data_IF_406400681092
#
_entry.id   IF_406400681092
#
_cell.length_a   1.000
_cell.length_b   1.000
_cell.length_c   1.000
_cell.angle_alpha   90.00
_cell.angle_beta   90.00
_cell.angle_gamma   90.00
#
_symmetry.space_group_name_H-M   'P 1'
#
loop_
_entity.id
_entity.type
_entity.pdbx_description
1 polymer ?
#
# COMPACT_ATOMS: atom_id res chain seq x y z
N UNK A 1 1.62 22.60 47.19
CA UNK A 1 2.00 22.18 46.16
C UNK A 1 2.01 20.22 46.47
N UNK A 2 2.14 19.48 45.37
CA UNK A 2 2.19 17.84 45.86
C UNK A 2 3.50 18.01 45.90
N UNK A 3 4.09 16.93 47.12
CA UNK A 3 5.70 16.86 47.25
C UNK A 3 5.94 14.93 46.42
N UNK A 4 6.92 15.72 45.28
CA UNK A 4 6.91 14.65 44.43
C UNK A 4 8.01 13.65 44.79
N UNK A 5 8.83 13.65 46.20
CA UNK A 5 9.36 12.84 46.66
C UNK A 5 10.96 12.58 46.23
N UNK A 6 11.39 13.74 45.78
CA UNK A 6 12.80 13.67 45.35
C UNK A 6 13.66 13.45 45.86
N UNK A 7 15.15 13.03 45.45
CA UNK A 7 16.43 13.07 46.34
C UNK A 7 17.05 14.36 46.12
N UNK A 8 17.97 14.71 46.96
CA UNK A 8 18.87 15.88 46.86
C UNK A 8 19.73 15.40 45.46
N UNK A 9 19.88 14.42 44.60
CA UNK A 9 20.52 14.75 43.53
C UNK A 9 19.66 14.73 42.59
N UNK A 10 18.40 14.44 42.44
CA UNK A 10 17.08 14.30 41.33
C UNK A 10 16.53 16.15 41.54
N UNK A 11 16.86 16.64 43.03
CA UNK A 11 15.88 18.47 42.51
C UNK A 11 17.42 19.01 42.11
N UNK A 12 19.19 18.35 42.44
CA UNK A 12 19.93 19.56 41.91
C UNK A 12 20.02 19.40 40.56
N UNK A 13 19.83 18.19 39.61
CA UNK A 13 19.62 17.45 38.32
C UNK A 13 18.28 18.50 37.72
N UNK A 14 17.18 18.27 38.41
CA UNK A 14 16.09 19.46 37.94
C UNK A 14 15.88 20.35 38.13
N UNK A 15 16.68 21.16 38.53
CA UNK A 15 16.87 22.31 38.63
C UNK A 15 18.15 23.05 37.99
N UNK A 16 19.12 22.21 37.57
CA UNK A 16 20.50 22.59 36.78
C UNK A 16 19.43 22.46 35.06
N UNK A 17 18.72 21.40 34.66
CA UNK A 17 17.88 21.39 33.68
C UNK A 17 16.99 22.80 33.84
N UNK A 18 16.44 22.79 34.45
CA UNK A 18 15.44 24.05 34.60
C UNK A 18 16.00 25.91 34.04
N UNK A 19 17.09 25.34 35.43
CA UNK A 19 17.67 26.52 34.65
C UNK A 19 18.64 26.85 33.83
N UNK A 20 19.39 25.59 33.06
CA UNK A 20 19.39 25.62 32.19
C UNK A 20 18.96 25.90 30.11
N UNK A 21 17.18 25.45 30.83
CA UNK A 21 16.32 25.81 29.78
C UNK A 21 16.26 26.93 29.81
N UNK A 22 16.79 28.26 29.31
CA UNK A 22 17.05 29.24 28.80
C UNK A 22 16.76 29.21 27.38
N UNK A 23 16.32 30.11 26.85
CA UNK A 23 15.54 30.12 25.54
C UNK A 23 17.07 31.07 24.91
N UNK A 24 18.18 30.80 24.90
CA UNK A 24 19.37 31.25 23.75
C UNK A 24 19.10 30.73 22.76
N UNK A 25 18.66 31.93 22.12
CA UNK A 25 18.33 31.64 20.62
C UNK A 25 19.64 31.88 19.81
N UNK A 26 20.35 30.37 19.01
CA UNK A 26 21.43 31.02 18.39
C UNK A 26 21.93 31.82 17.72
N UNK A 27 22.86 32.69 17.87
CA UNK A 27 23.19 34.04 16.81
C UNK A 27 22.58 33.76 14.92
N UNK A 28 22.25 34.47 14.73
CA UNK A 28 21.53 35.01 13.37
C UNK A 28 22.47 33.86 12.27
N UNK A 29 24.05 34.70 12.31
CA UNK A 29 25.08 33.80 11.72
C UNK A 29 25.14 32.28 11.86
N UNK A 30 24.80 31.46 13.45
CA UNK A 30 24.97 29.89 12.90
C UNK A 30 23.72 29.51 12.85
N UNK A 31 22.80 30.22 12.37
CA UNK A 31 21.21 29.60 12.13
C UNK A 31 21.26 29.32 10.90
N UNK A 32 21.20 28.11 9.97
CA UNK A 32 20.91 27.73 8.68
C UNK A 32 19.63 27.75 8.12
N UNK A 33 19.21 29.13 8.01
CA UNK A 33 18.12 29.28 7.26
C UNK A 33 18.11 29.10 5.49
N UNK A 34 18.30 27.64 4.79
CA UNK A 34 18.08 28.11 3.38
C UNK A 34 17.02 28.36 2.99
N UNK A 35 17.25 29.00 1.54
CA UNK A 35 15.96 29.54 0.51
C UNK A 35 15.23 29.12 0.01
N UNK A 36 15.67 27.99 -0.51
CA UNK A 36 14.89 26.69 -1.55
C UNK A 36 14.59 26.05 -0.62
N UNK A 37 14.10 24.55 -1.26
CA UNK A 37 13.83 23.42 -0.92
C UNK A 37 13.90 22.95 0.25
N UNK A 38 15.39 23.22 0.87
CA UNK A 38 16.05 22.28 1.88
C UNK A 38 15.08 23.21 3.17
N UNK A 39 14.42 24.47 2.95
CA UNK A 39 14.22 25.17 4.23
C UNK A 39 12.65 23.88 4.29
N UNK A 40 11.87 23.73 3.14
CA UNK A 40 10.38 22.94 3.40
C UNK A 40 11.01 21.80 4.29
N UNK A 41 12.13 20.87 3.69
CA UNK A 41 13.05 19.82 4.29
C UNK A 41 13.17 19.86 5.62
N UNK A 42 13.64 20.66 6.08
CA UNK A 42 14.23 21.38 7.97
C UNK A 42 12.56 21.92 8.35
N UNK A 43 11.76 22.52 8.01
CA UNK A 43 10.34 22.87 8.39
C UNK A 43 9.17 21.59 8.86
N UNK A 44 9.56 20.49 7.75
CA UNK A 44 9.12 19.14 7.81
C UNK A 44 9.26 18.53 8.91
N UNK A 45 11.04 18.45 8.96
CA UNK A 45 11.81 17.53 10.15
C UNK A 45 11.23 17.99 11.60
N UNK A 46 10.79 18.99 11.79
CA UNK A 46 10.77 19.93 12.91
C UNK A 46 9.08 19.03 13.41
N UNK A 47 7.70 19.24 12.53
CA UNK A 47 7.14 18.64 13.08
C UNK A 47 7.15 16.87 13.00
N UNK A 48 7.45 16.23 12.21
CA UNK A 48 7.99 14.87 11.77
C UNK A 48 8.32 14.31 13.66
N UNK A 49 9.23 14.97 13.79
CA UNK A 49 10.30 14.65 15.31
C UNK A 49 9.00 15.11 16.49
N UNK A 50 8.02 16.09 16.10
CA UNK A 50 6.87 16.75 17.07
C UNK A 50 6.13 15.86 17.43
N UNK A 51 5.45 15.24 16.12
CA UNK A 51 4.87 13.92 16.54
C UNK A 51 5.44 12.62 16.30
N UNK A 52 6.20 12.49 16.69
CA UNK A 52 6.93 11.17 16.45
C UNK A 52 6.87 9.75 15.08
N UNK A 53 6.58 10.91 14.03
CA UNK A 53 6.11 9.80 12.82
C UNK A 53 7.11 8.77 12.28
N UNK A 54 8.40 9.18 12.94
CA UNK A 54 9.60 8.12 12.72
C UNK A 54 9.87 6.43 13.49
N UNK A 55 8.66 6.71 14.57
CA UNK A 55 8.44 5.91 15.11
C UNK A 55 7.76 4.70 14.80
N UNK A 56 6.75 4.99 13.59
CA UNK A 56 6.32 4.05 12.81
C UNK A 56 6.38 3.94 11.08
N UNK A 57 6.77 5.58 10.91
CA UNK A 57 7.52 4.93 9.41
C UNK A 57 8.78 5.41 9.43
N UNK A 58 9.37 4.98 7.86
CA UNK A 58 10.32 4.95 7.31
C UNK A 58 9.94 5.91 6.42
N UNK A 59 11.60 6.97 6.64
CA UNK A 59 11.58 8.37 5.92
C UNK A 59 12.78 8.46 5.02
N UNK A 60 13.80 7.08 5.57
CA UNK A 60 15.33 7.23 4.56
C UNK A 60 15.80 5.74 4.72
N UNK A 61 15.94 5.29 3.47
CA UNK A 61 16.74 3.79 3.15
C UNK A 61 17.05 3.25 4.13
N UNK A 62 16.61 1.61 4.48
CA UNK A 62 17.07 1.12 5.87
C UNK A 62 16.85 1.67 7.26
N UNK A 63 15.89 2.49 7.25
CA UNK A 63 15.90 3.23 8.43
C UNK A 63 14.79 2.07 9.45
N UNK A 64 15.25 1.61 10.57
CA UNK A 64 14.52 1.04 11.58
C UNK A 64 13.48 1.85 12.47
N UNK A 65 12.51 1.54 12.58
CA UNK A 65 11.03 2.14 13.73
C UNK A 65 10.82 1.46 15.04
N UNK A 66 10.30 2.39 15.86
CA UNK A 66 10.11 1.71 16.86
C UNK A 66 9.28 0.50 16.99
N UNK A 67 8.23 0.76 15.76
CA UNK A 67 7.08 -0.34 15.76
C UNK A 67 7.56 -1.67 14.78
N UNK A 68 8.64 -1.77 14.31
CA UNK A 68 9.07 -2.68 13.48
C UNK A 68 10.09 -3.30 14.66
N UNK A 69 10.37 -2.73 15.51
CA UNK A 69 11.32 -3.48 17.05
C UNK A 69 10.00 -4.23 17.79
N UNK A 70 8.61 -4.18 17.79
CA UNK A 70 8.09 -4.65 18.96
C UNK A 70 7.67 -6.16 18.03
N UNK A 71 7.58 -6.85 19.37
CA UNK A 71 7.73 -8.30 19.13
C UNK A 71 6.57 -9.18 17.68
N UNK A 72 5.24 -8.48 17.58
CA UNK A 72 3.98 -8.70 17.10
C UNK A 72 4.54 -8.52 15.84
N UNK A 73 5.05 -7.19 14.94
CA UNK A 73 5.66 -6.97 14.01
C UNK A 73 6.74 -7.73 14.00
N UNK A 74 7.71 -8.15 13.89
CA UNK A 74 8.97 -9.30 14.06
C UNK A 74 8.34 -10.51 13.25
N UNK A 75 7.27 -10.98 13.32
CA UNK A 75 6.69 -12.45 12.92
C UNK A 75 6.75 -11.61 11.06
N UNK A 76 7.44 -13.07 10.17
CA UNK A 76 6.97 -12.87 8.76
C UNK A 76 5.25 -12.72 8.59
N UNK A 77 4.60 -13.21 9.21
CA UNK A 77 2.68 -12.93 8.84
C UNK A 77 2.71 -11.86 9.29
N UNK A 78 3.36 -10.96 9.93
CA UNK A 78 2.89 -9.28 10.10
C UNK A 78 3.98 -8.65 9.64
N UNK A 79 4.23 -8.61 8.76
CA UNK A 79 5.26 -7.90 7.91
C UNK A 79 4.83 -6.91 6.81
N UNK A 80 3.55 -7.50 6.63
CA UNK A 80 2.53 -6.75 5.67
C UNK A 80 1.50 -5.58 6.76
N UNK A 81 1.61 -5.95 7.55
CA UNK A 81 0.82 -4.78 8.78
C UNK A 81 1.77 -3.70 9.44
N UNK A 82 2.73 -3.84 8.68
CA UNK A 82 3.54 -2.31 8.88
C UNK A 82 3.15 -1.00 8.09
N UNK A 83 2.84 0.11 8.70
CA UNK A 83 2.85 1.66 8.02
C UNK A 83 3.65 1.31 6.70
N UNK A 84 3.12 2.42 5.32
CA UNK A 84 4.05 2.50 4.38
C UNK A 84 5.31 3.41 4.59
N UNK A 85 6.00 3.27 4.17
CA UNK A 85 7.24 3.72 3.84
C UNK A 85 7.19 5.01 3.29
N UNK A 86 7.42 6.42 3.85
CA UNK A 86 7.07 7.72 3.20
C UNK A 86 8.56 8.51 2.26
N UNK A 87 9.48 7.45 1.95
CA UNK A 87 10.86 8.26 1.11
C UNK A 87 10.16 8.92 -0.18
N UNK A 88 8.94 8.43 -0.92
CA UNK A 88 9.07 9.26 -2.54
C UNK A 88 7.21 9.29 -2.25
N UNK A 89 7.08 9.70 -0.92
CA UNK A 89 5.57 10.37 -0.58
C UNK A 89 4.86 11.30 -1.56
N UNK A 90 6.11 12.61 -1.79
CA UNK A 90 5.82 13.59 -2.39
C UNK A 90 5.65 13.17 -3.96
N UNK A 91 6.02 12.21 -3.80
CA UNK A 91 6.26 11.81 -5.91
C UNK A 91 4.86 10.87 -6.14
N UNK A 92 4.55 9.93 -5.00
CA UNK A 92 3.29 9.09 -5.06
C UNK A 92 2.16 9.84 -5.01
N UNK A 93 1.73 10.67 -4.27
CA UNK A 93 0.16 11.28 -4.21
C UNK A 93 0.44 12.76 -4.47
N UNK A 94 -0.99 12.66 -4.98
CA UNK A 94 -1.53 14.01 -5.15
C UNK A 94 -0.97 15.00 -3.76
N UNK A 95 -1.10 16.01 -3.75
CA UNK A 95 -0.56 17.37 -2.71
C UNK A 95 -1.59 17.51 -2.09
N UNK A 96 -3.17 17.55 -2.53
CA UNK A 96 -4.27 18.04 -2.00
C UNK A 96 -4.77 17.01 -1.08
N UNK A 97 -4.82 15.75 -1.93
CA UNK A 97 -5.15 14.38 -1.11
C UNK A 97 -4.08 14.16 0.26
N UNK A 98 -3.01 14.42 0.03
CA UNK A 98 -2.21 14.30 1.22
C UNK A 98 -2.99 15.80 2.44
N UNK A 99 -2.79 16.42 1.85
CA UNK A 99 -3.65 17.28 2.89
C UNK A 99 -4.57 16.70 3.77
N UNK A 100 -5.47 16.26 2.86
CA UNK A 100 -6.90 16.09 3.61
C UNK A 100 -6.27 14.81 4.15
N UNK A 101 -5.66 13.86 3.80
CA UNK A 101 -5.48 12.76 4.11
C UNK A 101 -4.46 12.84 6.08
N UNK A 102 -3.96 13.55 5.54
CA UNK A 102 -3.40 14.31 7.10
C UNK A 102 -4.35 14.67 8.20
N UNK A 103 -5.01 15.13 7.23
CA UNK A 103 -5.96 15.83 8.25
C UNK A 103 -7.74 14.79 8.71
N UNK A 104 -7.76 13.60 8.00
CA UNK A 104 -8.33 12.67 8.86
C UNK A 104 -8.04 11.04 8.02
N UNK A 105 -6.91 10.46 8.36
CA UNK A 105 -6.41 9.18 8.03
C UNK A 105 -7.96 7.97 7.97
N UNK A 106 -8.34 8.59 8.80
CA UNK A 106 -9.32 7.19 8.90
C UNK A 106 -10.29 7.52 7.00
N UNK A 107 -10.26 8.19 6.29
CA UNK A 107 -11.34 8.60 4.97
C UNK A 107 -12.57 8.26 5.95
N UNK A 108 -13.15 9.06 7.07
CA UNK A 108 -14.48 9.19 7.35
C UNK A 108 -15.26 9.58 8.28
N UNK A 109 -16.58 10.56 8.17
CA UNK A 109 -16.59 11.48 9.19
C UNK A 109 -17.27 10.88 10.29
N UNK A 110 -17.76 9.90 9.88
CA UNK A 110 -18.50 8.66 11.07
C UNK A 110 -18.09 7.49 11.99
N UNK A 111 -17.15 7.33 11.55
CA UNK A 111 -16.09 6.32 12.04
C UNK A 111 -14.59 6.78 12.05
N UNK A 112 -14.23 7.37 12.86
CA UNK A 112 -12.12 7.84 12.92
C UNK A 112 -11.53 6.78 13.84
N UNK A 113 -12.53 5.88 14.08
CA UNK A 113 -11.41 4.75 14.27
C UNK A 113 -11.02 2.91 13.39
N UNK A 114 -11.37 3.78 12.18
CA UNK A 114 -10.92 2.76 11.07
C UNK A 114 -9.44 2.95 10.56
N UNK A 115 -9.03 2.34 9.13
CA UNK A 115 -7.71 3.09 8.37
C UNK A 115 -9.30 3.16 6.78
N UNK A 116 -8.85 4.52 6.51
CA UNK A 116 -8.97 4.90 5.20
C UNK A 116 -8.73 4.15 4.04
N UNK A 117 -7.75 4.13 3.62
CA UNK A 117 -6.87 3.77 2.28
C UNK A 117 -6.46 1.97 2.63
N UNK A 118 -6.07 1.72 3.48
CA UNK A 118 -5.81 0.14 3.64
C UNK A 118 -6.23 -0.59 4.95
N UNK A 119 -7.44 -0.58 4.96
CA UNK A 119 -8.38 -0.72 5.56
C UNK A 119 -8.42 -2.06 6.41
N UNK A 120 -7.31 -3.30 5.53
CA UNK A 120 -6.48 -4.21 6.32
C UNK A 120 -5.87 -4.15 7.18
N UNK A 121 -5.22 -3.26 7.51
CA UNK A 121 -3.96 -2.85 8.56
C UNK A 121 -4.88 -3.02 9.64
N UNK A 122 -3.85 -3.36 10.48
CA UNK A 122 -4.45 -3.32 12.01
C UNK A 122 -3.91 -2.50 12.96
N UNK A 123 -2.35 -2.09 12.54
CA UNK A 123 -2.17 -0.50 12.49
C UNK A 123 -2.97 0.51 12.13
N UNK A 124 -2.68 1.43 13.34
CA UNK A 124 -3.84 2.77 12.42
C UNK A 124 -2.74 3.82 12.62
N UNK A 125 -2.64 5.24 11.80
CA UNK A 125 -2.03 6.50 11.86
C UNK A 125 -2.79 7.07 13.09
N UNK A 126 -2.52 7.86 13.65
CA UNK A 126 -3.14 8.55 15.14
C UNK A 126 -3.43 9.85 13.89
N UNK A 127 -4.57 10.63 14.65
CA UNK A 127 -4.88 11.83 14.45
C UNK A 127 -4.59 12.81 15.21
N UNK A 128 -3.52 13.85 14.30
CA UNK A 128 -3.03 14.66 15.34
C UNK A 128 -3.63 15.83 15.31
N UNK A 129 -4.54 16.00 14.63
CA UNK A 129 -5.34 17.46 14.63
C UNK A 129 -3.97 18.55 14.16
N UNK A 130 -3.77 18.25 13.40
CA UNK A 130 -2.43 19.70 12.71
C UNK A 130 -3.40 20.80 12.34
N UNK A 131 -2.88 21.73 12.60
CA UNK A 131 -2.86 23.24 12.08
C UNK A 131 -2.59 22.97 10.64
N UNK A 132 -3.65 23.87 9.84
CA UNK A 132 -3.49 24.38 8.32
C UNK A 132 -2.20 24.49 7.95
N UNK A 133 -1.15 25.59 8.60
CA UNK A 133 0.28 25.55 8.82
C UNK A 133 0.83 24.59 8.94
N UNK A 134 0.78 23.83 9.63
CA UNK A 134 1.54 22.41 9.63
C UNK A 134 1.27 21.25 8.93
N UNK A 135 -0.37 21.37 7.98
CA UNK A 135 -0.48 20.47 6.91
C UNK A 135 0.59 21.14 5.86
N UNK A 136 0.14 22.42 5.82
CA UNK A 136 1.33 22.91 4.27
C UNK A 136 2.61 22.45 4.22
N UNK A 137 3.27 22.83 5.74
CA UNK A 137 4.60 22.24 5.98
C UNK A 137 5.14 20.93 6.05
N UNK A 138 4.02 19.91 6.13
CA UNK A 138 4.15 18.56 6.08
C UNK A 138 3.99 18.20 3.99
N UNK A 139 2.85 19.04 3.85
CA UNK A 139 2.80 18.50 2.05
C UNK A 139 4.10 18.81 1.52
N UNK A 140 4.31 20.18 1.57
CA UNK A 140 5.64 21.24 1.24
C UNK A 140 7.28 20.24 1.59
N UNK A 141 7.14 19.67 2.84
CA UNK A 141 8.00 18.55 3.42
C UNK A 141 8.32 17.23 2.50
N UNK A 142 7.26 16.61 1.78
CA UNK A 142 6.95 15.26 1.17
C UNK A 142 7.43 16.05 -0.61
N UNK A 143 6.95 16.98 -0.66
CA UNK A 143 6.76 17.63 -2.55
C UNK A 143 8.25 17.78 -2.60
N UNK A 144 9.48 18.65 -1.63
CA UNK A 144 10.64 19.10 -1.40
C UNK A 144 11.57 17.75 -1.25
N UNK A 145 11.47 16.77 -0.97
CA UNK A 145 11.92 15.45 -0.62
C UNK A 145 12.20 14.40 -1.64
N UNK A 146 10.79 14.72 -2.48
CA UNK A 146 10.22 13.79 -3.47
C UNK A 146 11.10 14.50 -5.05
N UNK A 147 11.57 15.92 -4.45
CA UNK A 147 12.38 16.78 -6.00
C UNK A 147 10.79 17.20 -6.69
N UNK A 148 9.61 17.43 -6.07
CA UNK A 148 8.41 17.86 -6.40
C UNK A 148 8.53 19.62 -7.41
N UNK A 149 7.62 19.38 -8.05
CA UNK A 149 7.45 21.09 -8.84
C UNK A 149 6.59 21.61 -7.25
N UNK A 150 6.68 22.97 -7.41
CA UNK A 150 6.06 23.50 -6.26
C UNK A 150 5.28 25.14 -7.08
N UNK A 151 4.19 25.07 -7.39
CA UNK A 151 2.98 24.48 -7.54
C UNK A 151 3.10 23.20 -8.49
N UNK A 152 1.98 21.86 -7.57
CA UNK A 152 1.99 20.91 -8.61
C UNK A 152 0.79 20.87 -9.53
N UNK A 153 1.39 20.56 -10.52
CA UNK A 153 0.35 20.56 -12.06
C UNK A 153 -0.16 19.10 -12.27
N UNK A 154 -1.54 18.92 -12.14
CA UNK A 154 -1.84 17.43 -12.37
C UNK A 154 -1.64 17.12 -13.82
N UNK A 155 -1.35 15.75 -13.93
CA UNK A 155 -0.80 15.54 -15.30
C UNK A 155 -2.59 15.38 -15.93
N UNK A 156 -2.86 15.07 -16.97
CA UNK A 156 -4.07 15.21 -17.93
C UNK A 156 -4.03 13.83 -18.54
N UNK A 157 -4.89 12.76 -17.70
CA UNK A 157 -4.85 11.59 -18.39
C UNK A 157 -6.35 11.42 -19.43
N UNK A 158 -5.45 11.23 -20.32
CA UNK A 158 -6.24 10.95 -21.54
C UNK A 158 -7.72 10.25 -21.48
N UNK A 159 -8.63 10.48 -22.32
CA UNK A 159 -9.94 9.32 -22.00
C UNK A 159 -9.65 8.57 -23.54
N UNK A 160 -9.97 7.06 -22.66
CA UNK A 160 -9.47 6.17 -23.23
C UNK A 160 -10.52 5.85 -24.61
N UNK A 161 -10.38 5.28 -25.83
CA UNK A 161 -11.65 4.91 -26.55
C UNK A 161 -12.35 3.30 -26.00
N UNK A 162 -13.27 3.24 -26.88
CA UNK A 162 -13.99 1.79 -26.29
C UNK A 162 -12.59 0.76 -26.98
N UNK A 163 -12.41 0.73 -27.78
CA UNK A 163 -10.87 -0.44 -27.78
C UNK A 163 -9.64 -0.14 -26.86
N UNK A 164 -9.65 0.44 -26.52
CA UNK A 164 -8.36 0.87 -25.89
C UNK A 164 -8.95 0.05 -24.12
N UNK A 165 -10.14 1.17 -23.99
CA UNK A 165 -10.64 0.32 -23.13
C UNK A 165 -11.10 -1.17 -22.48
N UNK A 166 -11.26 -1.53 -23.53
CA UNK A 166 -11.35 -3.14 -23.43
C UNK A 166 -9.99 -3.65 -23.46
N UNK A 167 -8.95 -3.01 -24.24
CA UNK A 167 -7.89 -3.75 -23.93
C UNK A 167 -7.27 -3.84 -22.57
N UNK A 168 -7.18 -2.48 -21.89
CA UNK A 168 -6.85 -2.35 -20.84
C UNK A 168 -7.46 -3.09 -19.28
N UNK A 169 -8.78 -3.15 -19.62
CA UNK A 169 -9.72 -4.38 -18.73
C UNK A 169 -8.90 -6.02 -19.87
N UNK A 170 -8.57 -6.38 -20.34
CA UNK A 170 -8.15 -7.37 -20.51
C UNK A 170 -6.57 -7.82 -19.95
N UNK A 171 -5.55 -6.85 -19.58
CA UNK A 171 -4.64 -6.94 -18.88
C UNK A 171 -4.97 -6.51 -17.81
N UNK A 172 -5.69 -6.04 -17.39
CA UNK A 172 -6.06 -5.55 -15.56
C UNK A 172 -7.02 -7.27 -15.13
N UNK A 173 -7.69 -7.40 -15.98
CA UNK A 173 -8.71 -8.90 -15.72
C UNK A 173 -7.57 -10.10 -15.78
N UNK A 174 -6.21 -10.15 -16.77
CA UNK A 174 -5.37 -11.32 -16.82
C UNK A 174 -5.12 -12.24 -16.31
N UNK A 175 -5.00 -13.83 -16.49
CA UNK A 175 -4.41 -14.58 -15.72
C UNK A 175 -3.42 -14.63 -14.76
N UNK A 176 -2.43 -13.66 -15.89
CA UNK A 176 -1.20 -13.67 -15.90
C UNK A 176 -0.42 -12.64 -14.72
N UNK A 177 -1.87 -11.73 -14.44
CA UNK A 177 -1.41 -10.71 -13.77
C UNK A 177 -3.03 -10.36 -13.12
N UNK A 178 -3.84 -11.32 -11.98
CA UNK A 178 -4.80 -10.96 -11.62
C UNK A 178 -4.94 -9.50 -10.76
N UNK A 179 -5.27 -8.62 -11.22
CA UNK A 179 -5.27 -7.31 -10.30
C UNK A 179 -5.96 -7.59 -8.67
N UNK A 180 -6.94 -7.78 -8.69
CA UNK A 180 -8.08 -7.83 -7.96
C UNK A 180 -7.96 -8.82 -7.09
N UNK A 181 -7.36 -9.88 -7.29
CA UNK A 181 -6.52 -11.03 -6.25
C UNK A 181 -5.99 -10.43 -5.32
N UNK A 182 -5.34 -9.16 -5.28
CA UNK A 182 -4.95 -8.65 -3.94
C UNK A 182 -5.22 -7.33 -3.73
N UNK A 183 -6.07 -6.65 -4.74
CA UNK A 183 -6.43 -5.27 -4.22
C UNK A 183 -8.06 -5.30 -4.24
N UNK A 184 -8.30 -4.63 -3.07
CA UNK A 184 -9.19 -4.65 -2.06
C UNK A 184 -10.20 -3.93 -3.20
N UNK A 185 -11.45 -4.91 -3.57
CA UNK A 185 -13.04 -4.19 -4.40
C UNK A 185 -14.40 -3.56 -3.37
N UNK A 186 -13.97 -3.45 -2.26
CA UNK A 186 -15.09 -2.73 -1.39
C UNK A 186 -15.66 -3.82 -0.95
N UNK A 187 -16.25 -5.18 -1.66
CA UNK A 187 -17.11 -6.34 -1.42
C UNK A 187 -16.45 -7.05 0.42
N UNK A 188 -16.88 -6.64 1.12
CA UNK A 188 -16.22 -7.37 2.84
C UNK A 188 -15.81 -8.70 2.73
N UNK A 189 -16.81 -9.59 1.49
CA UNK A 189 -16.27 -10.89 1.62
C UNK A 189 -14.85 -11.05 0.80
N UNK A 190 -14.20 -10.03 -0.30
CA UNK A 190 -13.41 -10.09 -0.98
C UNK A 190 -12.03 -9.34 0.00
N UNK A 191 -12.60 -8.59 0.32
CA UNK A 191 -11.24 -7.45 1.38
C UNK A 191 -10.91 -8.07 2.51
N UNK A 192 -11.62 -9.23 2.97
CA UNK A 192 -11.08 -10.15 4.06
C UNK A 192 -9.45 -10.61 3.51
N UNK A 193 -9.25 -10.74 2.45
CA UNK A 193 -8.40 -11.43 1.66
C UNK A 193 -7.10 -10.27 1.36
N UNK A 194 -8.38 -9.50 1.29
CA UNK A 194 -6.97 -8.06 0.00
C UNK A 194 -5.68 -7.34 1.19
N UNK A 195 -4.79 -7.33 0.22
CA UNK A 195 -3.55 -6.85 0.84
C UNK A 195 -3.30 -5.63 0.14
N UNK A 196 -3.87 -4.91 -1.12
CA UNK A 196 -3.68 -4.04 -1.63
C UNK A 196 -4.83 -2.92 -2.06
N UNK A 197 -4.46 -1.93 -1.74
CA UNK A 197 -5.90 -0.87 -1.57
C UNK A 197 -6.34 -1.14 -2.95
N UNK A 198 -8.04 -0.47 -2.47
CA UNK A 198 -8.62 -0.16 -4.05
C UNK A 198 -8.55 0.55 -5.01
N UNK A 199 -8.43 0.58 -5.91
CA UNK A 199 -7.82 1.19 -7.42
C UNK A 199 -9.09 2.49 -7.30
N UNK A 200 -10.46 2.40 -6.81
CA UNK A 200 -11.18 3.63 -6.95
C UNK A 200 -10.44 4.52 -6.54
N UNK A 201 -9.36 4.54 -5.49
CA UNK A 201 -8.71 5.58 -5.19
C UNK A 201 -8.26 6.27 -5.75
N UNK A 202 -7.30 5.52 -6.97
CA UNK A 202 -6.00 5.66 -7.65
C UNK A 202 -6.37 7.16 -8.17
N UNK A 203 -7.21 7.65 -8.55
CA UNK A 203 -7.63 8.96 -9.07
C UNK A 203 -7.85 9.96 -8.49
N UNK A 204 -7.87 10.01 -7.29
CA UNK A 204 -7.55 11.41 -6.14
C UNK A 204 -6.20 11.12 -5.81
N UNK A 205 -5.99 9.98 -5.51
CA UNK A 205 -4.95 9.67 -4.46
C UNK A 205 -3.37 9.77 -5.14
N UNK A 206 -3.33 9.10 -6.17
CA UNK A 206 -2.00 8.92 -7.17
C UNK A 206 -1.62 9.81 -8.03
N UNK A 207 -0.41 9.96 -8.13
CA UNK A 207 0.13 10.59 -9.70
C UNK A 207 0.14 9.58 -10.74
N UNK A 208 -0.22 9.67 -12.02
CA UNK A 208 -0.47 8.74 -12.84
C UNK A 208 0.96 8.27 -13.33
N UNK A 209 2.36 9.25 -13.52
CA UNK A 209 3.71 8.74 -13.49
C UNK A 209 4.37 7.79 -12.60
N UNK A 210 4.00 8.00 -11.30
CA UNK A 210 4.48 6.73 -10.41
C UNK A 210 3.35 5.89 -10.35
N UNK A 211 3.00 5.93 -10.52
CA UNK A 211 2.02 4.36 -10.93
C UNK A 211 2.77 3.98 -11.79
N UNK A 212 2.60 3.98 -13.15
CA UNK A 212 3.84 3.53 -14.41
C UNK A 212 5.03 3.24 -13.67
N UNK A 213 5.22 3.71 -12.81
CA UNK A 213 6.92 3.72 -12.11
C UNK A 213 6.65 2.33 -11.42
N UNK A 214 5.79 2.14 -10.69
CA UNK A 214 5.30 1.16 -9.48
C UNK A 214 4.73 -0.04 -10.53
N UNK A 215 4.18 0.09 -11.56
CA UNK A 215 3.55 -1.32 -11.53
C UNK A 215 4.80 -2.17 -12.85
N UNK A 216 5.42 -0.59 -13.20
CA UNK A 216 7.03 -1.77 -14.00
C UNK A 216 8.06 -2.61 -12.73
N UNK A 217 8.32 -1.45 -11.77
CA UNK A 217 9.43 -1.93 -10.52
C UNK A 217 9.00 -1.65 -9.64
N UNK A 218 8.03 -2.55 -8.97
CA UNK A 218 7.51 -1.94 -7.50
C UNK A 218 8.56 -2.17 -6.59
N UNK A 219 9.72 -3.39 -6.68
CA UNK A 219 10.58 -3.69 -5.85
C UNK A 219 11.93 -2.23 -6.11
N UNK A 220 12.27 -1.51 -7.02
CA UNK A 220 12.43 -0.34 -7.00
C UNK A 220 12.58 0.66 -6.07
N UNK A 221 10.95 0.76 -6.09
CA UNK A 221 10.62 1.91 -5.41
C UNK A 221 10.24 1.58 -3.59
N UNK A 222 9.77 0.01 -3.35
CA UNK A 222 9.25 -0.12 -2.08
C UNK A 222 10.04 -1.41 -2.04
N UNK A 223 11.35 -1.80 -1.61
CA UNK A 223 11.80 -3.13 -1.63
C UNK A 223 11.03 -4.03 -0.63
N UNK A 224 10.97 -5.41 -1.05
CA UNK A 224 10.11 -6.52 0.05
C UNK A 224 8.53 -6.40 -0.21
N UNK A 225 7.74 -5.35 -1.08
CA UNK A 225 6.78 -5.57 -1.43
C UNK A 225 5.58 -6.38 -1.46
N UNK A 226 4.61 -6.70 -1.14
CA UNK A 226 4.09 -7.75 -1.95
C UNK A 226 3.61 -7.50 -3.10
N UNK A 227 3.31 -6.27 -3.91
CA UNK A 227 3.25 -5.98 -5.54
C UNK A 227 4.39 -6.94 -6.15
N UNK A 228 3.68 -7.53 -7.33
CA UNK A 228 4.57 -8.52 -8.28
C UNK A 228 5.35 -7.40 -9.37
N UNK A 229 6.44 -7.81 -9.08
CA UNK A 229 7.58 -7.29 -10.51
C UNK A 229 6.96 -8.33 -11.63
N UNK A 230 7.73 -7.53 -13.05
CA UNK A 230 7.55 -8.43 -14.76
C UNK A 230 6.23 -8.41 -15.26
N UNK A 231 5.27 -7.62 -14.70
CA UNK A 231 4.31 -7.67 -15.22
C UNK A 231 4.47 -7.28 -16.56
N UNK A 232 5.39 -6.21 -16.80
CA UNK A 232 5.53 -5.55 -17.84
C UNK A 232 7.68 -5.92 -18.48
N UNK A 233 7.44 -6.30 -20.01
CA UNK A 233 8.72 -5.90 -20.25
C UNK A 233 9.32 -4.94 -21.16
N UNK A 234 10.69 -4.99 -21.98
CA UNK A 234 10.83 -4.15 -22.68
C UNK A 234 10.58 -4.65 -24.11
N UNK A 235 9.83 -4.49 -25.52
CA UNK A 235 9.86 -4.86 -26.53
C UNK A 235 10.01 -3.61 -27.44
N UNK A 236 11.14 -3.49 -28.19
CA UNK A 236 11.02 -2.21 -29.16
C UNK A 236 11.09 -0.73 -29.30
N UNK A 237 12.09 -0.43 -27.62
CA UNK A 237 11.57 0.36 -27.02
C UNK A 237 10.20 0.66 -26.32
N UNK A 238 9.38 0.13 -26.23
CA UNK A 238 7.94 0.31 -25.59
C UNK A 238 7.39 -0.70 -24.69
N UNK A 239 7.03 -0.46 -23.78
CA UNK A 239 6.58 -0.95 -22.75
C UNK A 239 5.17 -2.33 -22.57
N UNK A 240 5.73 -3.99 -22.99
CA UNK A 240 4.62 -4.31 -23.21
C UNK A 240 4.15 -4.98 -22.14
N UNK A 241 3.03 -5.83 -21.66
CA UNK A 241 2.48 -7.00 -20.86
C UNK A 241 3.34 -8.33 -21.28
N UNK A 242 4.00 -8.62 -19.88
CA UNK A 242 4.58 -9.89 -19.88
C UNK A 242 3.78 -11.65 -20.16
N UNK A 243 2.73 -11.26 -19.47
CA UNK A 243 1.69 -12.46 -19.88
C UNK A 243 0.89 -12.10 -21.43
N UNK A 244 0.17 -13.14 -21.43
CA UNK A 244 -0.22 -13.64 -22.87
C UNK A 244 -1.54 -12.11 -23.12
N UNK A 245 -1.55 -11.58 -24.49
CA UNK A 245 -2.61 -10.58 -24.35
C UNK A 245 -3.52 -11.31 -25.44
N UNK A 246 -4.96 -10.69 -25.88
CA UNK A 246 -5.48 -10.70 -26.77
C UNK A 246 -5.49 -10.40 -28.15
N UNK A 247 -6.10 -10.62 -29.50
CA UNK A 247 -5.00 -10.07 -30.21
C UNK A 247 -5.76 -8.79 -30.75
N UNK A 248 -6.76 -8.36 -30.23
CA UNK A 248 -6.62 -6.48 -29.95
C UNK A 248 -5.44 -5.61 -29.80
N UNK A 249 -4.37 -6.88 -29.39
CA UNK A 249 -3.11 -5.14 -29.51
C UNK A 249 -1.90 -5.68 -30.69
N UNK A 250 -3.05 -6.35 -31.53
CA UNK A 250 -1.75 -6.35 -33.02
C UNK A 250 -1.89 -5.04 -33.23
N UNK A 251 -0.64 -4.46 -33.57
CA UNK A 251 -0.44 -3.19 -34.19
C UNK A 251 -0.74 -2.42 -33.31
N UNK A 252 -1.01 -2.45 -32.07
CA UNK A 252 -1.04 -1.50 -30.77
C UNK A 252 0.26 -1.21 -30.53
N UNK A 253 0.87 0.02 -31.21
CA UNK A 253 2.13 1.06 -30.79
C UNK A 253 2.58 1.77 -29.50
N UNK A 254 1.77 1.81 -28.59
CA UNK A 254 1.62 2.41 -27.42
C UNK A 254 1.70 1.90 -26.37
N UNK A 255 2.13 2.17 -25.26
CA UNK A 255 2.98 1.61 -23.98
C UNK A 255 1.57 1.10 -23.49
N UNK A 256 1.50 -0.22 -23.25
CA UNK A 256 0.67 -0.91 -22.59
C UNK A 256 0.65 -0.95 -20.95
N UNK A 257 1.58 0.00 -20.23
CA UNK A 257 1.38 0.24 -19.03
C UNK A 257 0.68 1.60 -18.44
N UNK A 258 1.20 2.24 -19.67
CA UNK A 258 0.20 3.88 -20.00
C UNK A 258 -1.26 3.62 -20.10
N UNK A 259 -1.45 2.47 -21.30
CA UNK A 259 -3.12 2.21 -21.12
C UNK A 259 -3.14 1.68 -20.31
N UNK A 260 -2.92 0.92 -19.33
CA UNK A 260 -3.24 -0.02 -17.91
C UNK A 260 -3.52 1.48 -17.03
N UNK A 261 -2.67 2.41 -17.01
CA UNK A 261 -2.80 3.41 -15.98
C UNK A 261 -4.07 4.17 -16.13
N UNK A 262 -4.02 4.39 -17.14
CA UNK A 262 -5.02 5.36 -17.93
C UNK A 262 -6.47 4.89 -17.59
N UNK A 263 -6.55 3.54 -17.64
CA UNK A 263 -7.84 2.80 -17.45
C UNK A 263 -7.85 2.63 -15.97
N UNK A 264 -7.01 2.48 -14.66
CA UNK A 264 -6.82 2.65 -13.28
C UNK A 264 -7.67 3.92 -13.03
N UNK A 265 -6.94 5.61 -13.84
CA UNK A 265 -7.71 6.42 -13.56
C UNK A 265 -9.09 6.72 -13.74
N UNK A 266 -9.31 5.96 -14.36
CA UNK A 266 -10.45 6.10 -15.61
C UNK A 266 -11.71 5.34 -14.98
N UNK A 267 -11.31 4.07 -13.92
CA UNK A 267 -11.78 3.04 -13.37
C UNK A 267 -13.35 3.56 -12.30
N UNK A 268 -14.40 3.12 -12.55
CA UNK A 268 -15.99 3.39 -11.63
C UNK A 268 -16.43 2.07 -11.05
N UNK A 269 -16.96 2.28 -10.18
CA UNK A 269 -17.71 1.38 -9.54
C UNK A 269 -18.18 0.28 -9.95
N UNK A 270 -18.68 0.93 -10.72
CA UNK A 270 -19.38 -0.39 -12.15
C UNK A 270 -18.39 -1.04 -12.83
N UNK A 271 -17.60 -0.65 -13.26
CA UNK A 271 -16.61 -1.14 -14.15
C UNK A 271 -15.64 -2.07 -13.58
N UNK A 272 -15.41 -1.84 -11.91
CA UNK A 272 -14.78 -2.99 -11.27
C UNK A 272 -15.53 -3.96 -10.76
N UNK A 273 -17.23 -4.06 -10.78
CA UNK A 273 -17.66 -4.95 -10.13
C UNK A 273 -17.85 -5.46 -11.59
N UNK A 274 -17.83 -5.23 -13.14
CA UNK A 274 -17.88 -5.65 -14.03
C UNK A 274 -16.56 -6.85 -14.35
N UNK A 275 -15.64 -6.46 -13.82
CA UNK A 275 -14.06 -7.10 -13.78
C UNK A 275 -14.46 -7.93 -12.63
N UNK A 276 -14.81 -7.82 -11.58
CA UNK A 276 -14.16 -8.79 -10.96
C UNK A 276 -15.29 -9.89 -10.88
N UNK A 277 -17.07 -9.38 -11.37
CA UNK A 277 -17.48 -10.79 -11.44
C UNK A 277 -16.94 -11.78 -12.68
N UNK A 278 -16.17 -10.89 -13.88
CA UNK A 278 -15.76 -11.63 -15.33
C UNK A 278 -14.62 -12.78 -14.39
N UNK A 279 -13.73 -12.62 -13.68
CA UNK A 279 -12.91 -12.96 -13.07
C UNK A 279 -13.32 -14.31 -12.17
N UNK A 280 -14.46 -14.23 -11.06
CA UNK A 280 -14.74 -14.93 -10.54
C UNK A 280 -15.41 -16.03 -12.00
N UNK A 281 -16.22 -15.65 -12.93
CA UNK A 281 -16.78 -16.75 -13.89
C UNK A 281 -15.83 -17.33 -14.47
N UNK A 282 -14.49 -17.08 -14.47
CA UNK A 282 -13.26 -17.99 -14.72
C UNK A 282 -12.73 -18.98 -14.07
N UNK A 283 -13.30 -18.70 -13.34
CA UNK A 283 -13.01 -19.73 -11.76
C UNK A 283 -13.73 -21.05 -11.74
N UNK A 284 -14.82 -20.60 -12.43
CA UNK A 284 -16.36 -21.78 -12.49
C UNK A 284 -16.17 -22.68 -13.74
N UNK A 285 -15.75 -22.04 -14.68
CA UNK A 285 -14.96 -22.84 -16.05
C UNK A 285 -14.16 -23.79 -15.82
N UNK A 286 -13.32 -23.81 -15.29
CA UNK A 286 -11.74 -24.20 -15.11
C UNK A 286 -11.87 -25.57 -14.07
N UNK A 287 -13.09 -25.34 -13.31
CA UNK A 287 -12.96 -27.16 -12.79
C UNK A 287 -13.49 -28.20 -13.75
N UNK A 288 -12.97 -29.23 -13.83
CA UNK A 288 -13.40 -30.65 -14.37
C UNK A 288 -15.39 -30.85 -13.19
N UNK A 289 -15.68 -31.37 -14.80
CA UNK A 289 -17.40 -31.90 -14.27
C UNK A 289 -16.65 -33.41 -13.12
N UNK A 290 -16.68 -33.24 -12.14
CA UNK A 290 -16.57 -34.60 -10.92
C UNK A 290 -17.71 -35.75 -11.52
N UNK A 291 -17.09 -36.27 -12.13
CA UNK A 291 -17.56 -37.83 -12.80
C UNK A 291 -17.97 -38.23 -11.62
N UNK A 292 -19.29 -38.86 -11.97
CA UNK A 292 -19.97 -39.94 -10.70
C UNK A 292 -19.66 -41.35 -11.38
N UNK A 293 -18.40 -41.78 -10.20
CA UNK A 293 -18.20 -42.70 -10.06
C UNK A 293 -19.52 -43.24 -9.43
N UNK A 294 -20.41 -44.13 -9.87
CA UNK A 294 -21.66 -45.15 -9.32
C UNK A 294 -20.67 -46.11 -8.70
N UNK A 295 -20.72 -46.37 -7.33
CA UNK A 295 -20.05 -47.08 -6.63
C UNK A 295 -21.81 -48.62 -6.73
N UNK A 296 -21.61 -49.69 -7.77
CA UNK A 296 -22.65 -51.08 -7.31
C UNK A 296 -21.73 -52.15 -6.30
N UNK A 297 -22.97 -51.82 -5.19
CA UNK A 297 -22.87 -52.96 -4.20
C UNK A 297 -22.65 -54.23 -4.57
N UNK A 298 -22.24 -55.10 -4.45
CA UNK A 298 -22.31 -56.91 -3.87
C UNK A 298 -22.26 -57.10 -3.09
N UNK A 299 -23.16 -57.83 -2.24
CA UNK A 299 -23.08 -58.47 -0.71
C UNK A 299 -23.23 -60.19 -1.16
N UNK A 300 -22.49 -60.96 -0.36
CA UNK A 300 -22.45 -62.17 0.00
C UNK A 300 -22.04 -62.78 1.04
N UNK A 301 -22.93 -63.02 1.86
CA UNK A 301 -22.45 -63.84 3.16
C UNK A 301 -22.50 -65.45 3.01
N UNK A 302 -21.65 -65.90 3.59
CA UNK A 302 -21.89 -67.44 4.69
C UNK A 302 -21.22 -68.40 4.30
N UNK A 303 -20.09 -69.00 5.46
CA UNK A 303 -19.86 -69.96 5.52
C UNK A 303 -18.43 -71.28 4.78
N UNK A 304 -17.88 -71.49 5.68
CA UNK A 304 -17.54 -72.71 6.41
C UNK A 304 -16.34 -73.13 7.15
N UNK A 305 -16.50 -74.20 7.87
CA UNK A 305 -15.67 -74.25 9.01
C UNK A 305 -14.02 -75.32 8.03
N UNK A 306 -13.16 -75.36 8.63
CA UNK A 306 -12.41 -76.63 9.06
C UNK A 306 -11.16 -76.23 9.85
N UNK A 307 -11.07 -76.71 10.99
CA UNK A 307 -9.39 -76.62 11.07
C UNK A 307 -8.82 -78.21 11.12
N UNK A 308 -7.11 -78.55 10.96
CA UNK A 308 -6.42 -78.93 12.15
C UNK A 308 -5.15 -78.15 11.56
N UNK A 309 -4.15 -78.68 12.88
CA UNK A 309 -4.10 -78.90 13.83
C UNK A 309 -2.58 -79.45 14.07
N UNK A 310 -1.79 -79.02 15.31
CA UNK A 310 -0.24 -79.17 15.00
C UNK A 310 0.85 -78.51 14.85
N UNK A 311 1.84 -77.90 15.73
CA UNK A 311 2.74 -78.95 16.74
C UNK A 311 3.59 -77.66 16.92
N UNK A 312 4.37 -77.69 18.52
CA UNK A 312 5.54 -77.61 18.54
C UNK A 312 6.76 -77.06 18.29
N UNK A 313 7.03 -75.79 18.66
CA UNK A 313 8.16 -75.49 19.55
C UNK A 313 8.57 -73.74 19.48
#
# INVERSE_FOLDING_TARGET
>A
MPNPHLTKDQIRSLTTLLLGSEETSLPASYQYKPGDARHDIQEGWWIVKKYNCMACHQFIPGQSTTLMGMTRYQDPDWKEQLPPKLLTEGARVDPEWLRRFLSNPSLSENDTNRNGVRSYLKVRMPTFSFSENELRKLVRFFQALSQQPMPYIPERVPTLTAKENDMARSLFSSTAAPCLKCHATGDPQHDKIATAPNFLLAKERLKPDWVERWIVDPQAISPGTSMPSGLFKRENNHWVFAGPTPPSFQGYEADHTKLLVDYIFQLTPEEQRRVAAAMGHTRASSNPPAGKRKATATSSSASQRTAPGGGSR
#
